data_IF_704194075004
#
_entry.id   IF_704194075004
#
_cell.length_a   1.000
_cell.length_b   1.000
_cell.length_c   1.000
_cell.angle_alpha   90.00
_cell.angle_beta   90.00
_cell.angle_gamma   90.00
#
_symmetry.space_group_name_H-M   'P 1'
#
loop_
_entity.id
_entity.type
_entity.pdbx_description
1 polymer ?
#
# COMPACT_ATOMS: atom_id res chain seq x y z
N UNK A 1 4.22 29.09 26.77
CA UNK A 1 3.53 27.81 26.41
C UNK A 1 2.77 27.79 24.83
N UNK A 2 2.59 28.62 24.31
CA UNK A 2 2.28 28.90 22.69
C UNK A 2 3.45 28.51 21.88
N UNK A 3 5.06 28.96 22.14
CA UNK A 3 5.94 28.67 21.18
C UNK A 3 6.38 27.45 21.21
N UNK A 4 6.12 26.24 22.31
CA UNK A 4 6.20 24.82 22.73
C UNK A 4 5.78 24.32 20.92
N UNK A 5 4.31 24.34 21.19
CA UNK A 5 3.18 24.22 20.29
C UNK A 5 2.62 24.48 18.97
N UNK A 6 4.24 26.01 19.24
CA UNK A 6 4.22 26.10 17.41
C UNK A 6 5.24 25.25 16.77
N UNK A 7 6.08 25.06 17.34
CA UNK A 7 7.53 23.55 16.88
C UNK A 7 6.93 22.47 16.73
N UNK A 8 6.26 22.40 18.19
CA UNK A 8 5.76 20.91 18.11
C UNK A 8 4.70 20.31 17.26
N UNK A 9 4.10 21.12 17.00
CA UNK A 9 3.08 20.53 15.43
C UNK A 9 3.76 19.96 14.15
N UNK A 10 4.70 20.54 13.77
CA UNK A 10 5.62 21.17 12.58
C UNK A 10 7.05 20.24 13.01
N UNK A 11 7.13 19.00 13.43
CA UNK A 11 7.62 18.33 14.20
C UNK A 11 7.22 16.80 14.05
N UNK A 12 5.93 16.66 14.48
CA UNK A 12 5.10 15.84 14.34
C UNK A 12 4.74 15.48 13.12
N UNK A 13 4.30 16.47 12.27
CA UNK A 13 4.70 16.11 11.10
C UNK A 13 5.07 16.15 10.16
N UNK A 14 6.62 16.19 10.35
CA UNK A 14 7.73 15.76 10.14
C UNK A 14 8.11 14.37 10.75
N UNK A 15 7.85 13.95 11.66
CA UNK A 15 8.27 12.69 11.55
C UNK A 15 7.05 11.55 11.01
N UNK A 16 5.62 12.30 10.92
CA UNK A 16 4.84 11.37 10.73
C UNK A 16 5.35 10.86 8.89
N UNK A 17 5.58 12.34 8.42
CA UNK A 17 6.50 12.29 7.04
C UNK A 17 7.31 11.73 6.98
N UNK A 18 8.69 11.70 7.75
CA UNK A 18 9.87 10.75 7.66
C UNK A 18 8.74 8.90 7.43
N UNK A 19 8.57 9.05 8.38
CA UNK A 19 8.01 7.38 8.65
C UNK A 19 7.57 6.77 7.12
N UNK A 20 6.45 7.94 6.88
CA UNK A 20 5.81 6.87 5.37
C UNK A 20 6.99 6.64 4.63
N UNK A 21 8.17 7.82 4.10
CA UNK A 21 9.00 8.32 3.51
C UNK A 21 9.73 6.62 4.03
N UNK A 22 10.43 6.53 5.18
CA UNK A 22 11.20 5.20 5.92
C UNK A 22 10.65 3.98 5.31
N UNK A 23 9.16 3.45 5.66
CA UNK A 23 8.09 2.40 5.26
C UNK A 23 8.11 2.30 3.52
N UNK A 24 7.64 3.24 3.14
CA UNK A 24 7.67 3.29 1.79
C UNK A 24 9.31 2.69 1.18
N UNK A 25 10.20 3.21 1.44
CA UNK A 25 11.64 2.84 0.91
C UNK A 25 11.69 1.28 1.55
N UNK A 26 11.62 1.14 2.73
CA UNK A 26 11.53 -0.34 3.47
C UNK A 26 10.83 -1.24 3.10
N UNK A 27 9.59 -1.05 2.44
CA UNK A 27 8.87 -1.93 1.80
C UNK A 27 9.82 -2.18 0.33
N UNK A 28 9.69 -1.10 -0.35
CA UNK A 28 10.16 -1.85 -1.47
C UNK A 28 11.62 -2.38 -1.77
N UNK A 29 12.17 -2.20 -0.59
CA UNK A 29 13.66 -2.66 -0.80
C UNK A 29 13.05 -4.45 -0.07
N UNK A 30 12.56 -4.66 1.02
CA UNK A 30 12.45 -5.56 1.23
C UNK A 30 11.26 -7.07 0.31
N UNK A 31 10.60 -5.93 -0.49
CA UNK A 31 9.93 -6.61 -1.60
C UNK A 31 10.88 -7.48 -2.88
N UNK A 32 11.66 -6.48 -3.23
CA UNK A 32 12.83 -7.24 -4.18
C UNK A 32 13.72 -8.05 -3.55
N UNK A 33 14.08 -7.75 -2.22
CA UNK A 33 15.12 -9.28 -1.85
C UNK A 33 13.94 -10.49 -1.46
N UNK A 34 12.60 -9.86 -1.02
CA UNK A 34 11.83 -11.45 -0.64
C UNK A 34 11.28 -11.73 -1.68
N UNK A 35 10.65 -11.35 -2.94
CA UNK A 35 10.63 -11.97 -3.89
C UNK A 35 11.36 -12.37 -4.58
N UNK A 36 12.94 -12.05 -4.61
CA UNK A 36 13.90 -13.02 -5.13
C UNK A 36 13.75 -14.11 -4.25
N UNK A 37 14.05 -13.99 -3.25
CA UNK A 37 13.93 -15.10 -2.00
C UNK A 37 12.71 -16.37 -2.23
N UNK A 38 11.79 -15.81 -2.65
CA UNK A 38 10.54 -16.59 -2.99
C UNK A 38 10.63 -17.67 -4.23
N UNK A 39 11.49 -16.81 -5.58
CA UNK A 39 11.53 -17.54 -6.19
C UNK A 39 12.36 -19.18 -5.72
N UNK A 40 13.28 -19.49 -5.44
CA UNK A 40 13.89 -20.58 -4.51
C UNK A 40 13.14 -21.63 -3.67
N UNK A 41 12.03 -20.99 -3.47
CA UNK A 41 11.16 -21.99 -2.95
C UNK A 41 9.97 -23.12 -3.74
N UNK A 42 10.37 -24.11 -3.42
CA UNK A 42 9.95 -25.80 -4.55
C UNK A 42 8.45 -25.90 -4.03
N UNK A 43 7.67 -25.07 -3.06
CA UNK A 43 6.29 -25.22 -3.03
C UNK A 43 5.30 -24.47 -4.28
N UNK A 44 5.08 -24.46 -5.11
CA UNK A 44 4.61 -23.96 -6.43
C UNK A 44 3.61 -23.00 -5.42
N UNK A 45 2.24 -23.26 -4.47
CA UNK A 45 1.22 -22.83 -4.16
C UNK A 45 1.89 -21.68 -2.54
N UNK A 46 3.10 -22.21 -2.51
CA UNK A 46 3.84 -21.07 -1.50
C UNK A 46 4.45 -19.93 -1.90
N UNK A 47 4.96 -20.41 -2.94
CA UNK A 47 6.11 -19.41 -4.02
C UNK A 47 5.01 -18.52 -4.70
N UNK A 48 4.06 -18.66 -5.06
CA UNK A 48 3.01 -17.27 -6.04
C UNK A 48 2.21 -16.83 -4.69
N UNK A 49 1.63 -17.36 -3.69
CA UNK A 49 1.42 -16.35 -2.34
C UNK A 49 2.45 -15.43 -1.80
N UNK A 50 3.66 -16.05 -1.97
CA UNK A 50 4.79 -15.24 -1.39
C UNK A 50 5.11 -13.81 -2.41
N UNK A 51 4.82 -14.20 -3.76
CA UNK A 51 5.44 -13.26 -4.88
C UNK A 51 4.00 -12.57 -5.30
N UNK A 52 3.10 -12.82 -5.09
CA UNK A 52 1.90 -12.07 -4.55
C UNK A 52 1.80 -10.85 -3.47
N UNK A 53 2.12 -11.53 -2.45
CA UNK A 53 2.18 -10.60 -0.93
C UNK A 53 3.46 -9.37 -1.31
N UNK A 54 4.68 -10.11 -1.88
CA UNK A 54 5.92 -9.36 -1.80
C UNK A 54 5.62 -7.92 -3.00
N UNK A 55 4.62 -8.13 -4.15
CA UNK A 55 3.97 -7.52 -5.04
C UNK A 55 3.69 -6.52 -4.53
N UNK A 56 2.55 -6.47 -3.76
CA UNK A 56 1.27 -6.04 -2.78
C UNK A 56 2.35 -5.03 -2.25
N UNK A 57 3.34 -5.62 -1.51
CA UNK A 57 4.09 -5.06 -0.63
C UNK A 57 4.81 -3.81 -1.41
N UNK A 58 5.60 -3.99 -2.47
CA UNK A 58 6.08 -3.48 -3.40
C UNK A 58 5.12 -2.34 -4.33
N UNK A 59 3.93 -2.45 -4.13
CA UNK A 59 3.32 -1.44 -4.36
C UNK A 59 2.30 -0.39 -3.73
N UNK A 60 2.47 -1.09 -2.54
CA UNK A 60 2.04 -0.36 -1.21
C UNK A 60 3.20 0.51 -0.61
N UNK A 61 4.94 0.36 -1.11
CA UNK A 61 5.92 1.09 -0.40
C UNK A 61 6.14 2.20 -1.98
N UNK A 62 5.54 1.69 -2.93
CA UNK A 62 5.78 2.98 -4.11
C UNK A 62 4.48 3.74 -4.08
N UNK A 63 3.17 3.59 -3.20
CA UNK A 63 2.41 4.48 -3.19
C UNK A 63 2.76 5.37 -2.10
N UNK A 64 3.02 4.92 -1.25
CA UNK A 64 3.70 5.80 0.02
C UNK A 64 4.89 6.93 -0.66
N UNK A 65 5.95 6.04 -1.38
CA UNK A 65 6.85 7.46 -1.73
C UNK A 65 6.23 8.06 -3.27
N UNK A 66 5.28 7.48 -3.44
CA UNK A 66 4.77 8.48 -5.04
C UNK A 66 4.45 9.55 -4.90
N UNK A 67 3.96 10.38 -3.80
CA UNK A 67 3.24 12.02 -3.59
C UNK A 67 4.77 12.58 -3.14
N UNK A 68 5.45 12.27 -2.67
CA UNK A 68 7.30 12.49 -2.96
C UNK A 68 7.64 12.48 -3.87
N UNK A 69 7.77 11.96 -4.88
CA UNK A 69 8.20 11.89 -6.23
C UNK A 69 7.77 12.50 -7.27
N UNK A 70 6.62 13.14 -7.43
CA UNK A 70 6.11 13.92 -7.65
C UNK A 70 6.14 15.28 -7.40
N UNK A 71 6.91 15.50 -6.45
CA UNK A 71 6.59 17.16 -6.11
C UNK A 71 8.29 17.31 -6.39
N UNK A 72 9.35 15.97 -6.88
CA UNK A 72 10.85 16.27 -6.70
C UNK A 72 10.93 15.98 -8.54
N UNK A 73 9.86 15.22 -9.33
CA UNK A 73 9.89 15.13 -10.73
C UNK A 73 9.22 15.80 -11.49
N UNK A 74 8.58 16.96 -10.65
CA UNK A 74 7.99 17.89 -11.78
C UNK A 74 6.43 17.50 -12.88
N UNK A 75 6.18 15.95 -12.10
CA UNK A 75 5.01 15.46 -12.83
C UNK A 75 3.75 15.99 -12.45
N UNK A 76 3.15 15.90 -14.02
CA UNK A 76 1.82 16.89 -13.66
C UNK A 76 0.82 16.30 -12.85
N UNK A 77 0.15 17.41 -12.27
CA UNK A 77 -0.16 17.31 -11.12
C UNK A 77 -1.54 16.27 -11.64
N UNK A 78 -2.71 16.64 -12.85
CA UNK A 78 -3.32 15.66 -12.87
C UNK A 78 -3.12 14.32 -13.52
N UNK A 79 -1.68 14.10 -13.70
CA UNK A 79 -1.53 12.39 -13.84
C UNK A 79 -1.46 11.67 -12.23
N UNK A 80 -0.97 12.34 -11.24
CA UNK A 80 -0.79 11.59 -10.29
C UNK A 80 -2.47 11.12 -9.34
N UNK A 81 -3.41 11.68 -9.16
CA UNK A 81 -4.41 11.02 -9.00
C UNK A 81 -4.59 9.73 -9.66
N UNK A 82 -4.59 9.82 -11.39
CA UNK A 82 -4.90 8.61 -11.93
C UNK A 82 -3.70 7.64 -11.60
N UNK A 83 -2.45 7.56 -11.76
CA UNK A 83 -1.93 6.39 -11.21
C UNK A 83 -1.99 6.47 -9.73
N UNK A 84 -2.38 7.05 -9.18
CA UNK A 84 -2.36 6.72 -7.40
C UNK A 84 -3.92 5.63 -8.02
N UNK A 85 -4.55 6.32 -7.98
CA UNK A 85 -6.11 5.13 -8.53
C UNK A 85 -5.93 3.97 -9.16
N UNK A 86 -5.03 4.18 -10.13
CA UNK A 86 -4.94 3.00 -10.63
C UNK A 86 -3.80 1.93 -9.77
N UNK A 87 -3.22 2.37 -8.87
CA UNK A 87 -2.20 1.68 -8.25
C UNK A 87 -2.90 0.91 -7.14
N UNK A 88 -4.33 1.97 -6.63
CA UNK A 88 -5.12 1.26 -5.59
C UNK A 88 -6.12 0.39 -5.76
N UNK A 89 -5.80 0.42 -7.29
CA UNK A 89 -7.30 -0.62 -7.70
C UNK A 89 -5.95 -2.05 -7.60
N UNK A 90 -4.69 -2.21 -8.53
CA UNK A 90 -4.30 -3.42 -8.92
C UNK A 90 -3.77 -3.85 -7.21
N UNK A 91 -3.51 -2.98 -6.08
CA UNK A 91 -3.53 -4.02 -4.42
C UNK A 91 -4.62 -4.47 -4.50
N UNK A 92 -5.62 -3.91 -4.61
CA UNK A 92 -7.23 -4.37 -3.92
C UNK A 92 -7.32 -5.68 -4.80
N UNK A 93 -7.14 -5.83 -6.30
CA UNK A 93 -6.96 -6.67 -7.32
C UNK A 93 -6.07 -8.04 -6.38
N UNK A 94 -4.98 -8.03 -6.22
CA UNK A 94 -3.80 -8.76 -5.68
C UNK A 94 -4.54 -9.26 -4.75
N UNK A 95 -4.59 -8.84 -3.68
CA UNK A 95 -4.94 -8.74 -2.30
C UNK A 95 -6.16 -9.80 -2.19
N UNK A 96 -7.30 -9.25 -2.99
CA UNK A 96 -8.54 -10.64 -3.48
C UNK A 96 -7.74 -12.18 -3.78
N UNK A 97 -6.64 -12.29 -4.89
CA UNK A 97 -5.88 -13.46 -5.70
C UNK A 97 -5.59 -13.72 -4.18
N UNK A 98 -4.45 -12.93 -3.33
CA UNK A 98 -3.92 -13.45 -2.51
C UNK A 98 -4.85 -14.53 -1.47
N UNK A 99 -5.85 -13.88 -0.89
CA UNK A 99 -6.94 -14.29 -0.09
C UNK A 99 -7.26 -15.30 -0.54
N UNK A 100 -7.90 -15.36 -1.77
CA UNK A 100 -8.38 -16.62 -2.52
C UNK A 100 -7.16 -17.96 -3.02
N UNK A 101 -5.86 -17.54 -2.42
CA UNK A 101 -5.44 -18.22 -2.87
C UNK A 101 -4.68 -19.16 -1.52
N UNK A 102 -4.34 -18.28 -0.37
CA UNK A 102 -4.22 -18.66 0.58
C UNK A 102 -5.19 -19.94 1.17
N UNK A 103 -4.04 -20.47 2.08
CA UNK A 103 -4.14 -21.89 2.92
C UNK A 103 -4.45 -21.30 3.87
N UNK A 104 -4.32 -20.10 4.48
CA UNK A 104 -4.45 -19.81 6.07
C UNK A 104 -5.91 -19.71 6.67
N UNK A 105 -6.33 -19.97 5.80
CA UNK A 105 -7.99 -19.69 6.18
C UNK A 105 -8.74 -20.73 5.54
N UNK A 106 -9.00 -22.39 5.66
CA UNK A 106 -9.07 -23.41 5.14
C UNK A 106 -10.86 -23.26 5.69
N UNK A 107 -11.45 -23.00 6.23
CA UNK A 107 -12.78 -22.84 6.25
C UNK A 107 -13.73 -21.63 5.12
N UNK A 108 -14.31 -22.07 4.09
CA UNK A 108 -15.22 -21.15 3.19
C UNK A 108 -15.71 -19.83 3.71
N UNK A 109 -16.61 -19.72 4.95
CA UNK A 109 -17.01 -19.02 5.57
C UNK A 109 -16.24 -17.79 6.09
N UNK A 110 -14.93 -18.20 6.86
CA UNK A 110 -14.18 -17.47 7.27
C UNK A 110 -13.59 -16.68 6.14
N UNK A 111 -13.57 -17.16 5.12
CA UNK A 111 -11.88 -16.71 3.83
C UNK A 111 -13.32 -15.02 3.14
N UNK A 112 -14.74 -15.94 2.85
CA UNK A 112 -16.03 -15.08 2.55
C UNK A 112 -16.19 -13.86 3.47
N UNK A 113 -16.21 -14.16 4.72
CA UNK A 113 -15.79 -12.71 5.79
C UNK A 113 -14.53 -12.21 5.33
N UNK A 114 -13.20 -12.42 5.85
CA UNK A 114 -12.10 -11.89 5.29
C UNK A 114 -12.23 -10.93 4.26
N UNK A 115 -12.97 -11.50 2.77
CA UNK A 115 -12.94 -10.87 1.85
C UNK A 115 -14.10 -9.83 1.94
N UNK A 116 -14.85 -9.73 2.56
CA UNK A 116 -16.12 -8.89 2.69
C UNK A 116 -15.48 -7.42 3.75
N UNK A 117 -14.90 -8.34 4.90
CA UNK A 117 -14.13 -7.49 5.76
C UNK A 117 -13.03 -6.22 4.82
N UNK A 118 -12.02 -6.95 4.23
CA UNK A 118 -11.05 -6.31 3.38
C UNK A 118 -11.48 -5.37 2.29
N UNK A 119 -12.91 -5.83 1.59
CA UNK A 119 -13.43 -5.28 0.59
C UNK A 119 -13.97 -3.72 1.25
N UNK A 120 -14.88 -3.85 2.33
CA UNK A 120 -15.53 -2.73 3.30
C UNK A 120 -14.46 -1.64 3.40
N UNK A 121 -12.98 -1.80 4.35
CA UNK A 121 -12.08 -1.01 4.33
C UNK A 121 -11.29 -0.38 3.03
N UNK A 122 -11.01 -1.48 1.53
CA UNK A 122 -10.97 -0.78 0.68
C UNK A 122 -12.14 0.17 0.01
N UNK A 123 -13.57 -0.28 0.36
CA UNK A 123 -14.51 0.92 -0.03
C UNK A 123 -14.32 2.36 0.84
N UNK A 124 -13.80 2.41 1.88
CA UNK A 124 -13.60 3.16 2.86
C UNK A 124 -12.07 4.34 2.31
N UNK A 125 -11.70 3.34 2.09
CA UNK A 125 -10.40 4.11 1.76
C UNK A 125 -10.47 4.70 -0.01
N UNK A 126 -10.80 4.00 -0.52
CA UNK A 126 -11.62 4.63 -2.01
C UNK A 126 -12.47 6.06 -1.75
N UNK A 127 -13.52 6.04 -1.16
CA UNK A 127 -14.37 6.76 -0.76
C UNK A 127 -13.33 8.31 -0.09
N UNK A 128 -12.71 7.97 0.54
CA UNK A 128 -11.20 9.26 1.54
C UNK A 128 -10.62 9.92 0.41
N UNK A 129 -9.89 8.82 -0.69
CA UNK A 129 -8.91 9.10 -1.31
C UNK A 129 -9.72 10.60 -2.69
N UNK A 130 -10.98 9.90 -3.29
CA UNK A 130 -11.81 10.29 -4.16
C UNK A 130 -12.67 11.91 -3.54
N UNK A 131 -12.58 11.51 -1.94
CA UNK A 131 -12.99 13.22 -1.33
C UNK A 131 -12.40 14.03 -1.41
N UNK A 132 -10.91 13.54 -0.84
CA UNK A 132 -9.45 14.28 -1.01
C UNK A 132 -9.11 14.67 -2.11
N UNK A 133 -9.38 14.30 -3.20
CA UNK A 133 -9.60 14.67 -4.60
C UNK A 133 -10.19 15.61 -5.06
N UNK A 134 -11.56 15.79 -4.56
CA UNK A 134 -12.64 16.25 -4.81
C UNK A 134 -12.44 17.93 -3.98
N UNK A 135 -11.46 17.67 -3.30
CA UNK A 135 -11.37 19.15 -2.43
C UNK A 135 -9.90 19.96 -2.86
N UNK A 136 -9.94 19.61 -4.06
CA UNK A 136 -8.42 20.14 -4.71
C UNK A 136 -8.58 20.83 -6.14
#
# INVERSE_FOLDING_TARGET
MFHVMLILLPLIFLAIVASFILFGVTAVVLSIFGGSAAMMIKNKTAKYLLLISFLILFLVGVQCLYPFAGAYLSMDMGLIPIISTSLFGLIVLLSVGAIKLSTAVPNKTGRTVLMILFGFFAAIALVLALFMLSLR
#
